data_IF_792178700918
#
_entry.id   IF_792178700918
#
_cell.length_a   1.000
_cell.length_b   1.000
_cell.length_c   1.000
_cell.angle_alpha   90.00
_cell.angle_beta   90.00
_cell.angle_gamma   90.00
#
_symmetry.space_group_name_H-M   'P 1'
#
loop_
_entity.id
_entity.type
_entity.pdbx_description
1 polymer ?
#
# COMPACT_ATOMS: atom_id res chain seq x y z
N UNK A 1 5.22 -1.83 -1.86
CA UNK A 1 4.55 -0.64 -2.26
C UNK A 1 3.74 -0.65 -3.32
N UNK A 2 4.01 -1.67 -4.41
CA UNK A 2 3.36 -1.42 -5.75
C UNK A 2 2.55 -3.61 -5.09
N UNK A 3 1.44 -3.06 -5.13
CA UNK A 3 0.86 -4.13 -4.39
C UNK A 3 -0.37 -4.34 -5.54
N UNK A 4 -0.93 -3.81 -6.66
CA UNK A 4 -1.26 -4.39 -8.11
C UNK A 4 -0.89 -5.14 -8.82
N UNK A 5 0.75 -4.98 -8.59
CA UNK A 5 1.64 -5.65 -9.77
C UNK A 5 2.08 -4.95 -11.22
N UNK A 6 1.67 -3.79 -11.01
CA UNK A 6 1.57 -2.60 -12.38
C UNK A 6 3.14 -1.97 -12.68
N UNK A 7 3.90 -2.26 -11.77
CA UNK A 7 4.93 -1.94 -11.78
C UNK A 7 6.03 -0.55 -11.13
N UNK A 8 4.75 0.38 -10.54
CA UNK A 8 4.91 1.60 -10.13
C UNK A 8 4.23 1.53 -8.43
N UNK A 9 4.45 2.44 -7.97
CA UNK A 9 3.83 2.55 -6.25
C UNK A 9 3.14 3.70 -6.74
N UNK A 10 1.89 3.67 -6.59
CA UNK A 10 0.67 4.79 -6.84
C UNK A 10 -0.40 5.08 -6.31
N UNK A 11 -1.51 5.80 -6.63
CA UNK A 11 -2.72 5.72 -6.20
C UNK A 11 -3.74 4.46 -6.39
N UNK A 12 -3.55 3.34 -6.85
CA UNK A 12 -4.41 2.16 -7.21
C UNK A 12 -3.47 1.43 -6.03
N UNK A 13 -2.50 1.58 -5.79
CA UNK A 13 -2.10 0.69 -4.45
C UNK A 13 -3.30 1.23 -3.18
N UNK A 14 -2.59 2.71 -3.29
CA UNK A 14 -3.61 3.41 -2.18
C UNK A 14 -4.77 2.95 -2.08
N UNK A 15 -5.45 3.01 -3.20
CA UNK A 15 -7.07 2.74 -2.80
C UNK A 15 -7.12 0.54 -2.73
N UNK A 16 -6.23 0.47 -3.44
CA UNK A 16 -6.66 -1.35 -2.90
C UNK A 16 -6.38 -2.06 -1.63
N UNK A 17 -5.44 -1.07 -0.89
CA UNK A 17 -4.62 -1.31 0.41
C UNK A 17 -6.49 -0.67 1.06
N UNK A 18 -6.87 0.73 0.70
CA UNK A 18 -8.27 1.24 1.35
C UNK A 18 -9.40 -0.08 1.25
N UNK A 19 -9.64 -1.01 0.00
CA UNK A 19 -10.59 -1.82 0.08
C UNK A 19 -10.11 -3.23 0.99
N UNK A 20 -8.92 -3.67 0.71
CA UNK A 20 -8.80 -4.17 2.08
C UNK A 20 -8.59 -4.25 3.41
N UNK A 21 -8.83 -3.07 3.81
CA UNK A 21 -8.95 -2.36 5.06
C UNK A 21 -11.34 -2.30 5.04
N UNK A 22 -11.16 -2.20 3.94
CA UNK A 22 -13.02 -2.31 4.13
C UNK A 22 -13.58 -3.68 3.66
N UNK A 23 -12.82 -4.55 3.52
CA UNK A 23 -13.30 -5.83 3.39
C UNK A 23 -13.62 -6.14 1.87
N UNK A 24 -13.31 -4.96 1.30
CA UNK A 24 -14.00 -5.32 -0.75
C UNK A 24 -13.19 -6.07 -1.13
N UNK A 25 -11.98 -6.28 -0.96
CA UNK A 25 -10.81 -7.10 -2.00
C UNK A 25 -10.16 -7.82 -0.57
N UNK A 26 -9.47 -8.75 -1.16
CA UNK A 26 -8.82 -9.66 -0.24
C UNK A 26 -7.32 -9.44 -1.00
N UNK A 27 -6.67 -9.72 -0.38
CA UNK A 27 -5.00 -9.75 -0.72
C UNK A 27 -4.12 -11.16 -0.27
N UNK A 28 -3.91 -11.39 -1.24
CA UNK A 28 -2.84 -12.56 -1.17
C UNK A 28 -1.54 -12.48 0.15
N UNK A 29 -0.96 -13.12 0.36
CA UNK A 29 0.14 -13.26 1.60
C UNK A 29 1.42 -12.10 0.90
N UNK A 30 1.72 -12.59 -0.85
CA UNK A 30 2.69 -11.26 -1.38
C UNK A 30 2.29 -9.95 -1.18
N UNK A 31 0.67 -9.74 -1.61
CA UNK A 31 0.00 -8.75 -1.64
C UNK A 31 0.13 -7.79 -0.08
N UNK A 32 0.07 -8.75 1.13
CA UNK A 32 0.45 -7.80 2.49
C UNK A 32 1.58 -7.58 2.64
N UNK A 33 2.53 -8.57 2.08
CA UNK A 33 3.99 -8.26 2.43
C UNK A 33 4.18 -6.81 1.76
N UNK A 34 3.52 -6.85 0.65
CA UNK A 34 3.96 -5.32 -0.29
C UNK A 34 2.86 -4.19 0.06
N UNK A 35 1.81 -4.31 0.89
CA UNK A 35 0.90 -3.29 1.49
C UNK A 35 1.23 -2.57 2.23
N UNK A 36 2.15 -3.82 3.63
CA UNK A 36 2.92 -2.89 4.39
C UNK A 36 4.38 -2.42 4.09
N UNK A 37 3.74 -0.72 3.49
CA UNK A 37 4.70 -0.11 3.10
C UNK A 37 5.85 0.43 4.25
N UNK A 38 5.33 0.67 5.66
CA UNK A 38 5.90 1.12 6.84
C UNK A 38 6.68 0.30 7.51
N UNK A 39 6.30 -1.03 7.37
CA UNK A 39 6.95 -2.11 7.83
C UNK A 39 6.84 -2.28 9.14
N UNK A 40 5.84 -2.06 9.87
CA UNK A 40 5.39 -2.17 11.37
C UNK A 40 4.35 -3.50 11.45
N UNK A 41 4.33 -4.46 10.28
CA UNK A 41 3.79 -5.99 10.33
C UNK A 41 2.15 -5.78 10.51
N UNK A 42 1.85 -4.52 9.92
CA UNK A 42 0.53 -4.33 9.67
C UNK A 42 -0.14 -4.16 8.50
N UNK A 43 -1.45 -4.22 7.79
CA UNK A 43 -1.53 -3.54 6.45
C UNK A 43 -2.62 -2.36 7.42
N UNK A 44 -2.37 -1.16 6.79
CA UNK A 44 -3.12 -0.12 7.69
C UNK A 44 -3.27 1.32 6.88
N UNK A 45 -3.72 2.25 7.82
CA UNK A 45 -3.87 3.58 7.00
C UNK A 45 -2.49 4.38 7.18
N UNK A 46 -1.74 4.03 7.74
CA UNK A 46 -0.27 4.52 7.53
C UNK A 46 0.46 4.28 6.68
N UNK A 47 0.48 3.07 5.92
CA UNK A 47 0.77 2.60 4.90
C UNK A 47 0.20 3.09 3.41
N UNK A 48 -0.87 3.53 3.63
CA UNK A 48 -1.97 4.14 2.31
C UNK A 48 -1.80 6.19 2.59
N UNK A 49 -0.71 6.31 3.72
CA UNK A 49 -0.45 7.62 3.84
C UNK A 49 0.88 7.83 3.56
N UNK A 50 1.71 6.86 3.41
CA UNK A 50 3.26 6.74 3.22
C UNK A 50 3.15 6.61 1.55
N UNK A 51 2.41 5.90 0.92
CA UNK A 51 1.97 5.84 -0.61
C UNK A 51 2.02 7.24 -1.15
N UNK A 52 0.89 8.07 -0.24
CA UNK A 52 0.52 9.38 -0.62
C UNK A 52 1.35 10.25 -0.48
N UNK A 53 2.26 10.24 0.39
CA UNK A 53 3.50 11.23 0.80
C UNK A 53 4.37 11.02 -0.69
N UNK A 54 4.40 9.08 -0.79
CA UNK A 54 5.72 9.05 -1.45
C UNK A 54 5.64 9.77 -3.02
N UNK A 55 4.34 9.87 -3.50
CA UNK A 55 3.85 10.39 -4.79
C UNK A 55 3.73 11.78 -4.88
N UNK A 56 3.56 12.24 -3.68
CA UNK A 56 3.75 13.99 -3.14
C UNK A 56 5.46 14.73 -3.45
N UNK A 57 6.28 13.24 -3.63
CA UNK A 57 7.82 13.55 -2.93
C UNK A 57 8.25 14.05 -1.69
N UNK A 58 6.94 13.21 -0.75
CA UNK A 58 7.23 14.07 0.77
C UNK A 58 8.15 12.65 1.47
N UNK A 59 7.92 11.31 1.00
CA UNK A 59 8.46 10.27 1.61
C UNK A 59 9.45 9.61 0.81
N UNK A 60 10.01 8.23 1.18
CA UNK A 60 10.98 7.18 0.21
C UNK A 60 10.09 6.25 0.51
N UNK A 61 9.55 5.14 -0.31
CA UNK A 61 9.32 4.05 -0.48
C UNK A 61 10.46 3.00 -0.42
N UNK A 62 11.10 2.12 -0.08
CA UNK A 62 12.20 1.52 -0.19
C UNK A 62 12.03 0.45 -1.02
#
# INVERSE_FOLDING_TARGET
GDVNGDGKVGIDDATNIQKYMAEMLDFTDKQKELADVNKDGKVGVDDVTLIQKHMAGLAVIE
#
